data_IF_577377239302
#
_entry.id   IF_577377239302
#
_cell.length_a   1.000
_cell.length_b   1.000
_cell.length_c   1.000
_cell.angle_alpha   90.00
_cell.angle_beta   90.00
_cell.angle_gamma   90.00
#
_symmetry.space_group_name_H-M   'P 1'
#
loop_
_entity.id
_entity.type
_entity.pdbx_description
1 polymer ?
#
# COMPACT_ATOMS: atom_id res chain seq x y z
N UNK A 1 52.34 10.69 -13.78
CA UNK A 1 51.96 10.29 -12.81
C UNK A 1 52.42 8.87 -12.46
N UNK A 2 53.09 8.18 -11.21
CA UNK A 2 53.78 6.85 -11.15
C UNK A 2 52.18 6.04 -11.04
N UNK A 3 52.56 4.69 -10.60
CA UNK A 3 51.95 3.92 -10.45
C UNK A 3 51.13 4.15 -8.67
N UNK A 4 52.22 4.07 -8.34
CA UNK A 4 51.83 4.44 -6.36
C UNK A 4 50.78 4.84 -6.71
N UNK A 5 50.93 6.37 -7.04
CA UNK A 5 50.06 7.70 -6.87
C UNK A 5 48.96 7.81 -7.81
N UNK A 6 48.55 6.40 -8.28
CA UNK A 6 46.97 6.26 -9.09
C UNK A 6 46.99 4.68 -8.03
N UNK A 7 47.64 4.37 -7.59
CA UNK A 7 46.98 3.44 -6.08
C UNK A 7 46.64 3.91 -5.21
N UNK A 8 47.11 5.25 -5.32
CA UNK A 8 46.91 5.78 -3.39
C UNK A 8 45.40 6.81 -4.04
N UNK A 9 45.39 7.28 -5.08
CA UNK A 9 44.47 8.12 -5.46
C UNK A 9 43.11 6.69 -5.15
N UNK A 10 43.50 5.68 -5.97
CA UNK A 10 42.16 4.16 -5.89
C UNK A 10 41.85 4.58 -4.44
N UNK A 11 42.40 4.15 -3.42
CA UNK A 11 42.48 3.88 -2.17
C UNK A 11 41.87 4.98 -1.55
N UNK A 12 42.27 5.87 -1.53
CA UNK A 12 41.60 7.09 -1.22
C UNK A 12 39.88 7.50 -1.42
N UNK A 13 39.65 7.07 -2.99
CA UNK A 13 38.01 7.16 -3.32
C UNK A 13 37.66 5.72 -3.14
N UNK A 14 37.85 4.91 -2.54
CA UNK A 14 37.65 3.63 -2.05
C UNK A 14 36.76 3.28 -0.86
N UNK A 15 38.29 4.52 0.25
CA UNK A 15 38.14 4.56 1.58
C UNK A 15 36.51 6.11 1.96
N UNK A 16 36.97 6.76 0.54
CA UNK A 16 35.57 8.10 0.90
C UNK A 16 34.49 7.28 0.25
N UNK A 17 34.43 6.46 -0.57
CA UNK A 17 33.03 5.61 -1.22
C UNK A 17 32.61 4.82 -0.01
N UNK A 18 33.38 4.22 0.95
CA UNK A 18 32.84 3.26 1.97
C UNK A 18 32.06 4.17 2.95
N UNK A 19 32.64 5.51 2.94
CA UNK A 19 31.87 6.64 3.63
C UNK A 19 30.10 7.06 3.74
N UNK A 20 30.37 6.80 2.19
CA UNK A 20 28.73 7.41 1.72
C UNK A 20 28.25 5.87 1.52
N UNK A 21 27.91 5.31 2.70
CA UNK A 21 26.84 4.36 2.54
C UNK A 21 25.07 5.05 2.78
N UNK A 22 24.90 4.72 1.61
CA UNK A 22 23.31 5.93 1.71
C UNK A 22 22.59 4.63 2.89
N UNK A 23 22.26 5.51 3.63
CA UNK A 23 21.09 4.94 5.08
C UNK A 23 19.71 4.64 3.94
N UNK A 24 19.96 4.41 2.76
CA UNK A 24 18.16 3.99 1.88
C UNK A 24 17.38 3.70 2.44
N UNK A 25 17.26 2.27 3.30
CA UNK A 25 16.60 1.34 4.01
C UNK A 25 15.63 2.10 4.91
N UNK A 26 16.11 2.66 5.94
CA UNK A 26 14.88 4.24 6.78
C UNK A 26 14.36 4.56 5.55
N UNK A 27 14.84 4.95 4.79
CA UNK A 27 13.51 6.10 3.54
C UNK A 27 12.86 5.57 3.05
N UNK A 28 13.18 4.02 2.60
CA UNK A 28 12.39 3.16 1.60
C UNK A 28 11.10 3.10 2.41
N UNK A 29 11.44 2.52 3.52
CA UNK A 29 10.48 1.96 4.80
C UNK A 29 9.35 2.92 5.19
N UNK A 30 9.73 4.13 5.24
CA UNK A 30 8.91 5.16 5.48
C UNK A 30 8.19 5.98 4.02
N UNK A 31 8.69 5.71 3.05
CA UNK A 31 8.16 6.28 1.66
C UNK A 31 7.23 5.03 1.30
N UNK A 32 7.57 3.76 1.61
CA UNK A 32 6.26 2.78 1.45
C UNK A 32 5.32 2.63 2.06
N UNK A 33 5.41 3.28 3.03
CA UNK A 33 4.23 3.12 4.66
C UNK A 33 3.38 4.36 4.11
N UNK A 34 4.52 5.68 3.57
CA UNK A 34 3.19 6.71 3.01
C UNK A 34 2.03 6.27 1.89
N UNK A 35 3.19 5.45 1.33
CA UNK A 35 2.50 5.17 -0.07
C UNK A 35 1.44 3.94 0.10
N UNK A 36 1.36 3.15 0.84
CA UNK A 36 0.24 2.58 1.28
C UNK A 36 -0.69 3.28 2.37
N UNK A 37 -0.11 4.36 3.11
CA UNK A 37 -1.60 5.23 3.57
C UNK A 37 -2.02 6.17 2.52
N UNK A 38 -1.29 6.57 1.60
CA UNK A 38 -2.67 7.28 0.65
C UNK A 38 -3.23 5.97 -0.46
N UNK A 39 -3.16 5.25 -0.93
CA UNK A 39 -3.76 3.93 -1.22
C UNK A 39 -4.72 3.85 -0.29
N UNK A 40 -4.96 3.52 0.98
CA UNK A 40 -5.85 3.26 1.84
C UNK A 40 -7.12 4.20 1.58
N UNK A 41 -6.21 5.64 1.53
CA UNK A 41 -7.19 6.73 1.67
C UNK A 41 -7.75 6.50 0.62
N UNK A 42 -7.22 6.36 -1.00
CA UNK A 42 -8.10 6.27 -2.16
C UNK A 42 -9.33 4.89 -2.14
N UNK A 43 -8.88 3.83 -1.26
CA UNK A 43 -9.63 2.97 -1.02
C UNK A 43 -10.87 3.74 -0.55
N UNK A 44 -10.84 4.53 0.63
CA UNK A 44 -12.15 4.66 1.14
C UNK A 44 -12.82 5.63 0.61
N UNK A 45 -12.15 6.66 -0.21
CA UNK A 45 -12.67 7.88 -0.99
C UNK A 45 -13.35 6.75 -2.28
N UNK A 46 -13.39 5.93 -3.18
CA UNK A 46 -14.26 5.29 -3.70
C UNK A 46 -15.04 4.39 -3.08
N UNK A 47 -14.85 3.73 -1.97
CA UNK A 47 -16.03 3.05 -0.69
C UNK A 47 -16.80 4.08 -0.65
N UNK A 48 -16.67 5.58 -0.34
CA UNK A 48 -17.75 6.46 0.01
C UNK A 48 -18.61 6.24 -0.96
N UNK A 49 -17.72 7.16 -2.28
CA UNK A 49 -18.81 6.86 -3.29
C UNK A 49 -19.35 5.96 -3.60
N UNK A 50 -18.71 4.82 -3.53
CA UNK A 50 -19.89 3.46 -3.90
C UNK A 50 -20.97 3.62 -2.39
N UNK A 51 -20.48 3.79 -1.50
CA UNK A 51 -21.93 4.20 -0.56
C UNK A 51 -22.99 4.99 -0.72
N UNK A 52 -22.50 6.08 -1.28
CA UNK A 52 -23.12 7.14 -1.59
C UNK A 52 -24.27 6.94 -2.88
N UNK A 53 -23.38 6.27 -3.65
CA UNK A 53 -24.15 5.55 -4.70
C UNK A 53 -25.79 4.44 -4.40
N UNK A 54 -24.96 3.85 -3.69
CA UNK A 54 -25.70 2.32 -3.86
C UNK A 54 -26.21 1.90 -2.24
N UNK A 55 -26.06 3.24 -1.24
CA UNK A 55 -26.55 3.17 0.36
C UNK A 55 -25.93 2.30 1.00
N UNK A 56 -24.92 1.52 0.80
CA UNK A 56 -24.11 0.91 1.00
C UNK A 56 -22.69 0.24 0.89
N UNK A 57 -21.64 0.14 1.77
CA UNK A 57 -20.53 -0.36 1.17
C UNK A 57 -20.26 -2.22 0.68
N UNK A 58 -19.55 -2.40 -0.17
CA UNK A 58 -19.31 -3.80 -0.27
C UNK A 58 -19.02 -4.68 0.95
N UNK A 59 -19.50 -5.40 0.72
CA UNK A 59 -19.83 -6.64 2.04
C UNK A 59 -18.04 -7.31 1.61
N UNK A 60 -17.58 -7.99 3.04
CA UNK A 60 -15.80 -8.44 3.27
C UNK A 60 -16.12 -9.65 1.93
N UNK A 61 -16.78 -10.39 1.92
CA UNK A 61 -16.96 -11.20 0.52
C UNK A 61 -17.45 -10.83 -0.94
N UNK A 62 -17.48 -9.28 -0.86
CA UNK A 62 -17.32 -8.41 -2.33
C UNK A 62 -16.32 -7.90 -2.38
N UNK A 63 -15.53 -7.74 -1.26
CA UNK A 63 -13.99 -7.14 -1.23
C UNK A 63 -14.00 -6.01 -2.08
N UNK A 64 -12.63 -5.55 -2.04
CA UNK A 64 -11.98 -4.29 -2.98
C UNK A 64 -12.54 -4.40 -4.70
N UNK A 65 -12.76 -5.83 -4.96
CA UNK A 65 -12.75 -5.92 -6.38
C UNK A 65 -14.41 -5.35 -6.46
N UNK A 66 -15.00 -5.02 -6.05
CA UNK A 66 -16.40 -4.39 -6.25
C UNK A 66 -16.28 -2.72 -6.34
N UNK A 67 -15.13 -2.38 -6.10
CA UNK A 67 -14.67 -0.67 -6.49
C UNK A 67 -14.18 -1.25 -8.36
N UNK A 68 -14.17 -2.14 -8.72
CA UNK A 68 -13.90 -2.25 -10.22
C UNK A 68 -14.37 -2.97 -11.08
N UNK A 69 -15.25 -4.09 -10.28
CA UNK A 69 -15.99 -4.14 -11.39
C UNK A 69 -17.54 -4.64 -10.60
N UNK A 70 -18.62 -4.50 -10.91
CA UNK A 70 -19.59 -4.98 -10.09
C UNK A 70 -20.03 -5.96 -9.49
N UNK A 71 -20.19 -5.88 -8.72
CA UNK A 71 -20.41 -7.53 -7.99
C UNK A 71 -21.79 -8.40 -7.96
N UNK A 72 -21.48 -9.28 -8.28
CA UNK A 72 -22.68 -10.38 -8.56
C UNK A 72 -23.35 -11.00 -7.29
N UNK A 73 -22.36 -10.87 -6.27
CA UNK A 73 -23.23 -11.81 -5.06
C UNK A 73 -23.80 -10.56 -4.27
N UNK A 74 -25.10 -10.98 -3.39
CA UNK A 74 -25.67 -10.02 -2.63
C UNK A 74 -24.53 -9.59 -1.71
N UNK A 75 -24.83 -7.79 -1.35
CA UNK A 75 -26.12 -7.27 -1.47
C UNK A 75 -25.71 -6.76 -3.00
N UNK A 76 -26.66 -6.64 -4.03
CA UNK A 76 -26.17 -6.35 -5.71
C UNK A 76 -25.97 -4.34 -5.48
N UNK A 77 -25.42 -3.75 -5.83
CA UNK A 77 -25.56 -2.94 -5.74
C UNK A 77 -26.40 -2.04 -6.97
N UNK A 78 -27.56 -1.09 -7.07
CA UNK A 78 -28.39 -1.35 -7.83
C UNK A 78 -28.15 0.10 -8.38
N UNK A 79 -26.92 1.24 -8.42
CA UNK A 79 -26.84 2.25 -8.72
C UNK A 79 -25.38 2.24 -9.18
N UNK A 80 -24.89 1.35 -9.55
CA UNK A 80 -23.20 0.93 -10.02
C UNK A 80 -22.65 1.90 -10.80
N UNK A 81 -21.68 2.76 -10.65
CA UNK A 81 -21.45 3.94 -11.45
C UNK A 81 -20.47 2.88 -12.88
N UNK A 82 -20.85 3.25 -14.39
CA UNK A 82 -20.42 2.75 -15.58
C UNK A 82 -18.57 2.84 -15.44
N UNK A 83 -18.15 1.59 -15.49
CA UNK A 83 -16.84 1.45 -15.65
C UNK A 83 -16.05 1.51 -14.46
N UNK A 84 -16.73 1.04 -13.11
CA UNK A 84 -16.43 1.08 -11.86
C UNK A 84 -16.05 2.24 -11.36
N UNK A 85 -15.30 2.65 -10.07
CA UNK A 85 -14.55 3.66 -9.13
C UNK A 85 -13.04 3.74 -8.58
N UNK A 86 -12.52 2.36 -8.86
CA UNK A 86 -11.45 2.65 -9.74
C UNK A 86 -10.57 1.80 -10.81
N UNK A 87 -9.75 1.62 -11.19
CA UNK A 87 -9.23 1.03 -12.65
C UNK A 87 -9.10 -0.46 -12.11
N UNK A 88 -8.22 -0.49 -11.01
CA UNK A 88 -7.69 -1.54 -10.54
C UNK A 88 -7.52 -1.74 -8.90
N UNK A 89 -7.15 -3.05 -8.29
CA UNK A 89 -7.33 -2.75 -6.96
C UNK A 89 -5.21 -2.91 -6.94
N UNK A 90 -4.70 -1.85 -6.66
CA UNK A 90 -3.34 -2.41 -6.30
C UNK A 90 -3.16 -3.65 -5.26
N UNK A 91 -1.94 -4.00 -5.53
CA UNK A 91 -1.37 -4.34 -4.41
C UNK A 91 -0.59 -3.53 -3.25
N UNK A 92 -0.27 -3.70 -2.29
CA UNK A 92 0.38 -2.95 -1.21
C UNK A 92 2.06 -2.54 -2.04
N UNK A 93 2.42 -1.58 -1.14
CA UNK A 93 4.37 -1.71 -1.34
C UNK A 93 4.70 -3.14 -1.25
N UNK A 94 4.55 -3.67 -0.64
CA UNK A 94 5.10 -5.06 -0.01
C UNK A 94 5.09 -6.15 -1.28
N UNK A 95 3.63 -6.14 -2.21
CA UNK A 95 3.47 -7.40 -2.69
C UNK A 95 2.61 -7.81 -2.76
N UNK A 96 1.93 -7.70 -1.32
CA UNK A 96 0.89 -8.37 -1.09
C UNK A 96 -0.97 -7.55 -1.15
N UNK A 97 -1.98 -8.45 -1.29
CA UNK A 97 -3.33 -7.94 -1.26
C UNK A 97 -3.56 -6.92 0.06
N UNK A 98 -4.48 -5.82 -0.29
CA UNK A 98 -4.90 -5.38 0.75
C UNK A 98 -6.09 -6.21 1.38
N UNK A 99 -6.11 -6.37 2.55
CA UNK A 99 -7.34 -6.69 3.54
C UNK A 99 -8.38 -5.83 3.58
N UNK A 100 -9.71 -6.22 3.06
CA UNK A 100 -10.75 -5.61 3.65
C UNK A 100 -12.43 -6.75 4.41
N UNK A 101 -12.07 -5.49 5.19
CA UNK A 101 -13.74 -5.91 6.27
C UNK A 101 -14.95 -4.83 6.13
N UNK A 102 -15.50 -5.85 5.95
CA UNK A 102 -17.17 -4.86 6.27
C UNK A 102 -17.67 -5.26 7.63
N UNK A 103 -17.42 -4.69 8.78
CA UNK A 103 -18.19 -5.28 10.15
C UNK A 103 -19.40 -4.11 10.22
N UNK A 104 -20.94 -4.54 9.89
CA UNK A 104 -21.87 -3.68 10.25
C UNK A 104 -22.03 -2.33 9.53
N UNK A 105 -21.06 -2.19 8.34
CA UNK A 105 -20.84 -0.84 7.71
C UNK A 105 -19.86 -0.19 8.38
N UNK A 106 -19.03 -0.61 9.05
CA UNK A 106 -17.58 -0.14 10.11
C UNK A 106 -16.62 -0.86 8.98
N UNK A 107 -16.21 0.16 7.91
CA UNK A 107 -15.32 -0.60 7.24
C UNK A 107 -13.96 -0.79 7.68
N UNK A 108 -12.89 -1.92 7.24
CA UNK A 108 -11.48 -1.91 7.80
C UNK A 108 -10.58 -2.41 6.40
N UNK A 109 -9.56 -1.51 6.17
CA UNK A 109 -9.04 -1.49 4.88
C UNK A 109 -7.82 -1.60 5.59
N UNK A 110 -6.48 -3.11 5.27
CA UNK A 110 -5.08 -2.96 6.21
C UNK A 110 -4.35 -3.59 5.09
N UNK A 111 -3.13 -3.18 5.04
CA UNK A 111 -1.89 -3.52 4.63
C UNK A 111 -0.98 -4.49 5.48
N UNK A 112 -0.69 -5.54 4.91
CA UNK A 112 0.00 -6.36 6.05
C UNK A 112 1.32 -5.83 6.23
N UNK A 113 1.68 -5.05 5.78
CA UNK A 113 3.34 -4.55 5.65
C UNK A 113 4.07 -5.17 5.46
N UNK A 114 5.46 -5.11 5.70
CA UNK A 114 6.81 -6.03 4.96
C UNK A 114 7.18 -7.49 5.37
N UNK A 115 6.26 -7.73 6.42
CA UNK A 115 5.61 -9.25 7.12
C UNK A 115 5.00 -9.90 6.30
N UNK A 116 3.98 -9.37 5.35
CA UNK A 116 2.45 -10.03 5.08
C UNK A 116 1.79 -10.97 6.07
N UNK A 117 1.67 -10.56 7.64
CA UNK A 117 0.99 -10.98 7.93
C UNK A 117 0.45 -9.49 9.17
N UNK A 118 -0.92 -10.20 9.51
CA UNK A 118 -1.44 -9.28 10.10
C UNK A 118 -1.18 -9.15 11.37
N UNK A 119 -0.96 -7.81 11.79
CA UNK A 119 -0.64 -7.68 13.57
C UNK A 119 1.32 -7.22 13.16
N UNK A 120 1.95 -7.69 14.51
CA UNK A 120 3.44 -7.16 14.36
C UNK A 120 3.67 -5.64 14.65
N UNK A 121 4.57 -5.37 15.22
CA UNK A 121 5.53 -4.05 16.12
C UNK A 121 6.38 -3.70 15.23
N UNK A 122 6.94 -1.90 15.03
CA UNK A 122 8.15 -1.72 14.70
C UNK A 122 7.48 -1.02 13.09
N UNK A 123 8.58 -2.01 12.15
CA UNK A 123 8.23 -2.04 11.03
C UNK A 123 7.94 -3.20 10.74
N UNK A 124 6.99 -3.92 10.66
CA UNK A 124 6.47 -5.14 10.30
C UNK A 124 5.71 -4.67 11.04
N UNK A 125 4.91 -3.38 11.19
CA UNK A 125 3.14 -3.00 12.10
C UNK A 125 2.60 -3.03 10.59
N UNK A 126 1.31 -3.22 11.00
CA UNK A 126 -0.06 -2.96 9.72
C UNK A 126 0.36 -1.55 9.10
N UNK A 127 -0.39 -1.39 8.15
CA UNK A 127 -0.59 0.00 8.31
C UNK A 127 -2.66 -0.25 7.47
N UNK A 128 -3.15 0.39 8.47
CA UNK A 128 -4.65 0.03 8.42
C UNK A 128 -5.33 1.80 8.36
N UNK A 129 -6.74 1.77 7.78
CA UNK A 129 -7.59 3.14 7.19
C UNK A 129 -7.56 3.84 8.81
N UNK A 130 -7.56 3.09 9.88
CA UNK A 130 -7.80 3.85 11.37
C UNK A 130 -6.46 4.36 11.65
N UNK A 131 -5.02 4.35 11.00
CA UNK A 131 -4.08 5.48 11.03
C UNK A 131 -3.83 6.92 11.18
#
# INVERSE_FOLDING_TARGET
FTLIEIMVVVVILGLLAALVVPRIGPQVAEAQRTMARSQIKSFEEALEMYRMHNGFYPSTQQGLDALVKAPTISPVPKHYVEGGYLKKVPDDPWGNPYIYRNRNGRIQIVSTGPDGEEGGEGEGADVTNDD
#
